data_IF_054886122721
#
_entry.id   IF_054886122721
#
_cell.length_a   1.000
_cell.length_b   1.000
_cell.length_c   1.000
_cell.angle_alpha   90.00
_cell.angle_beta   90.00
_cell.angle_gamma   90.00
#
_symmetry.space_group_name_H-M   'P 1'
#
loop_
_entity.id
_entity.type
_entity.pdbx_description
1 polymer ?
#
# COMPACT_ATOMS: atom_id res chain seq x y z
N UNK A 1 -31.04 -7.22 19.30
CA UNK A 1 -31.36 -7.10 17.96
C UNK A 1 -29.94 -7.43 17.49
N UNK A 2 -29.67 -8.12 16.66
CA UNK A 2 -28.34 -8.47 15.68
C UNK A 2 -27.67 -7.20 15.23
N UNK A 3 -26.10 -7.21 16.31
CA UNK A 3 -25.29 -6.07 15.62
C UNK A 3 -24.65 -5.66 14.51
N UNK A 4 -24.55 -4.51 13.82
CA UNK A 4 -23.99 -4.51 13.00
C UNK A 4 -23.01 -4.93 12.19
N UNK A 5 -22.82 -5.43 11.33
CA UNK A 5 -21.53 -5.97 10.56
C UNK A 5 -20.54 -4.79 10.05
N UNK A 6 -19.67 -4.40 10.81
CA UNK A 6 -18.95 -3.21 10.39
C UNK A 6 -18.01 -3.55 9.29
N UNK A 7 -17.92 -3.22 8.43
CA UNK A 7 -16.33 -3.29 7.40
C UNK A 7 -15.54 -2.33 7.70
N UNK A 8 -14.41 -2.82 7.19
CA UNK A 8 -12.95 -2.04 7.19
C UNK A 8 -12.48 -1.82 5.84
N UNK A 9 -12.63 -0.94 5.40
CA UNK A 9 -11.45 -0.88 3.71
C UNK A 9 -10.56 -0.08 4.05
N UNK A 10 -9.53 -0.81 3.69
CA UNK A 10 -8.38 -0.31 3.54
C UNK A 10 -7.46 -0.14 1.94
N UNK A 11 -7.32 1.38 1.69
CA UNK A 11 -6.88 1.41 0.77
C UNK A 11 -5.46 1.51 0.01
N UNK A 12 -5.12 1.21 -1.06
CA UNK A 12 -3.98 1.27 -1.84
C UNK A 12 -2.94 2.44 -1.51
N UNK A 13 -2.09 2.36 -1.26
CA UNK A 13 -0.94 3.31 -0.86
C UNK A 13 0.69 3.59 -0.74
N UNK A 14 0.99 2.10 -0.97
CA UNK A 14 2.78 2.03 -0.94
C UNK A 14 2.81 2.16 0.73
N UNK A 15 3.87 2.86 1.06
CA UNK A 15 4.40 3.28 2.69
C UNK A 15 4.01 4.13 3.28
N UNK A 16 2.26 4.97 2.52
CA UNK A 16 1.64 5.13 3.50
C UNK A 16 0.30 4.39 4.09
N UNK A 17 0.47 3.31 3.81
CA UNK A 17 0.05 1.96 4.28
C UNK A 17 -0.12 1.97 5.72
N UNK A 18 1.24 1.90 6.58
CA UNK A 18 1.50 2.20 7.58
C UNK A 18 0.42 2.96 8.67
N UNK A 19 0.03 3.38 7.85
CA UNK A 19 -1.27 4.53 8.59
C UNK A 19 -2.85 3.79 9.10
N UNK A 20 -2.80 2.64 8.31
CA UNK A 20 -3.92 1.68 8.49
C UNK A 20 -3.43 0.63 9.58
N UNK A 21 -2.35 0.79 10.56
CA UNK A 21 -2.01 -0.22 11.56
C UNK A 21 -2.68 0.90 12.61
N UNK A 22 -2.28 2.61 12.55
CA UNK A 22 -3.02 3.38 13.78
C UNK A 22 -4.48 3.78 13.45
N UNK A 23 -5.20 3.17 12.66
CA UNK A 23 -6.41 3.45 12.74
C UNK A 23 -6.96 2.11 13.12
N UNK A 24 -6.37 1.19 12.83
CA UNK A 24 -6.83 -0.50 13.34
C UNK A 24 -6.49 -0.36 14.73
N UNK A 25 -5.69 0.07 15.81
CA UNK A 25 -5.22 0.15 16.65
C UNK A 25 -6.57 1.01 17.63
N UNK A 26 -6.51 2.05 17.16
CA UNK A 26 -7.57 3.15 17.62
C UNK A 26 -8.77 2.13 17.86
N UNK A 27 -9.39 1.49 16.00
CA UNK A 27 -10.79 1.00 16.51
C UNK A 27 -10.63 -0.18 17.74
N UNK A 28 -9.63 -1.06 17.91
CA UNK A 28 -9.31 -2.00 18.97
C UNK A 28 -9.25 -1.02 20.50
N UNK A 29 -8.97 0.08 20.53
CA UNK A 29 -9.00 0.55 21.95
C UNK A 29 -10.97 1.01 21.87
N UNK A 30 -11.05 1.48 21.27
CA UNK A 30 -12.69 1.46 21.44
C UNK A 30 -13.43 0.36 21.55
N UNK A 31 -13.37 -0.64 21.25
CA UNK A 31 -14.13 -1.57 21.02
C UNK A 31 -14.74 -1.67 19.92
N UNK A 32 -14.42 -0.96 18.64
CA UNK A 32 -15.09 -1.35 17.45
C UNK A 32 -14.86 -2.66 16.54
N UNK A 33 -15.61 -3.55 17.05
CA UNK A 33 -15.32 -5.53 16.56
C UNK A 33 -15.73 -4.77 15.08
N UNK A 34 -14.80 -5.23 13.74
CA UNK A 34 -14.92 -5.61 12.44
C UNK A 34 -15.12 -6.41 12.24
N UNK A 35 -16.34 -6.83 11.00
CA UNK A 35 -17.04 -8.07 10.82
C UNK A 35 -16.59 -8.60 9.26
N UNK A 36 -16.02 -7.54 8.72
CA UNK A 36 -15.32 -7.76 7.49
C UNK A 36 -14.21 -7.15 6.95
N UNK A 37 -13.22 -7.36 6.37
CA UNK A 37 -12.37 -6.74 5.58
C UNK A 37 -11.95 -6.45 4.63
N UNK A 38 -11.75 -5.06 3.70
CA UNK A 38 -11.29 -5.40 1.84
C UNK A 38 -10.10 -4.43 2.08
N UNK A 39 -9.04 -4.64 1.22
CA UNK A 39 -7.79 -4.18 1.14
C UNK A 39 -7.79 -4.23 -0.31
N UNK A 40 -6.82 -3.25 -1.30
CA UNK A 40 -6.35 -2.97 -1.94
C UNK A 40 -4.37 -2.74 -1.47
N UNK A 41 -3.46 -3.39 -2.50
CA UNK A 41 -2.30 -3.34 -2.39
C UNK A 41 -1.61 -3.15 -0.62
N UNK A 42 -1.15 -1.93 0.09
CA UNK A 42 -0.70 -2.40 0.84
C UNK A 42 -1.89 -2.38 2.02
N UNK A 43 -3.03 -1.91 1.67
CA UNK A 43 -4.37 -2.09 3.00
C UNK A 43 -4.73 -3.97 2.70
N UNK A 44 -4.09 -4.65 1.71
CA UNK A 44 -4.35 -6.22 1.57
C UNK A 44 -3.01 -6.89 2.76
N UNK A 45 -2.11 -6.15 2.25
CA UNK A 45 -1.10 -6.68 3.53
C UNK A 45 -1.70 -6.39 4.93
N UNK A 46 -1.79 -5.33 5.60
CA UNK A 46 -2.58 -4.72 6.69
C UNK A 46 -3.45 -5.50 7.28
N UNK A 47 -4.67 -5.63 6.17
CA UNK A 47 -5.50 -6.40 6.50
C UNK A 47 -5.18 -7.92 6.83
N UNK A 48 -4.55 -8.20 5.76
CA UNK A 48 -4.32 -9.78 6.15
C UNK A 48 -3.31 -10.11 7.38
N UNK A 49 -2.46 -8.74 7.69
CA UNK A 49 -1.76 -9.26 9.08
C UNK A 49 -2.48 -8.71 10.48
N UNK A 50 -3.67 -7.89 10.36
CA UNK A 50 -4.88 -7.55 11.04
C UNK A 50 -5.56 -9.38 11.30
N UNK A 51 -6.07 -9.38 10.45
CA UNK A 51 -7.32 -10.81 10.12
C UNK A 51 -6.56 -11.99 10.91
N UNK A 52 -5.11 -12.12 10.38
CA UNK A 52 -4.21 -13.10 11.16
C UNK A 52 -3.62 -13.07 12.67
N UNK A 53 -3.75 -12.10 12.92
CA UNK A 53 -3.03 -11.71 14.51
C UNK A 53 -2.07 -11.75 14.18
N UNK A 54 -1.19 -10.91 13.39
CA UNK A 54 0.01 -10.36 12.89
C UNK A 54 0.35 -9.09 13.08
N UNK A 55 -0.44 -8.25 13.36
CA UNK A 55 -0.42 -6.57 13.10
C UNK A 55 0.78 -6.08 14.01
N UNK A 56 1.01 -6.36 15.50
CA UNK A 56 1.93 -6.13 16.09
C UNK A 56 3.09 -5.93 15.55
N UNK A 57 3.36 -7.59 14.87
CA UNK A 57 4.66 -7.58 14.56
C UNK A 57 5.05 -7.13 12.97
N UNK A 58 3.85 -6.20 12.28
CA UNK A 58 4.31 -5.45 11.18
C UNK A 58 4.54 -4.28 12.13
N UNK A 59 3.75 -3.91 12.82
CA UNK A 59 4.15 -2.69 13.50
C UNK A 59 5.77 -2.76 13.86
N UNK A 60 6.22 -3.47 14.74
CA UNK A 60 7.30 -3.65 15.14
C UNK A 60 8.59 -3.30 13.80
N UNK A 61 7.95 -4.73 12.88
CA UNK A 61 8.62 -4.01 11.65
C UNK A 61 8.46 -3.01 10.86
N UNK A 62 7.84 -2.26 10.61
CA UNK A 62 7.80 -1.18 10.08
C UNK A 62 8.23 0.28 10.89
N UNK A 63 8.25 -0.09 12.44
CA UNK A 63 9.05 0.87 13.16
C UNK A 63 10.72 0.78 13.08
N UNK A 64 11.29 -0.64 12.63
CA UNK A 64 12.35 -0.90 12.89
C UNK A 64 13.36 -0.58 11.66
N UNK A 65 12.08 -0.16 10.25
CA UNK A 65 12.58 -0.16 9.12
C UNK A 65 13.32 0.59 8.99
N UNK A 66 14.54 1.01 8.21
CA UNK A 66 15.50 1.82 7.81
C UNK A 66 15.52 2.04 6.54
N UNK A 67 16.05 3.06 5.99
CA UNK A 67 16.03 3.23 4.10
C UNK A 67 17.11 1.81 3.79
N UNK A 68 17.89 1.97 4.60
CA UNK A 68 19.01 0.58 4.05
C UNK A 68 17.80 -0.63 4.01
N UNK A 69 17.31 -0.80 5.15
CA UNK A 69 16.51 -2.00 5.13
C UNK A 69 15.33 -1.67 3.80
N UNK A 70 14.81 -0.69 3.24
CA UNK A 70 13.89 -0.94 2.30
C UNK A 70 14.57 -1.08 0.72
N UNK A 71 16.19 -0.73 0.91
CA UNK A 71 16.73 -1.08 -0.39
C UNK A 71 17.05 -2.60 -0.27
N UNK A 72 16.74 -3.09 0.84
CA UNK A 72 17.88 -5.07 0.83
C UNK A 72 15.99 -5.25 0.29
N UNK A 73 15.25 -5.05 -0.03
CA UNK A 73 13.92 -5.80 -0.04
C UNK A 73 13.91 -5.65 -1.39
N UNK A 74 14.47 -4.66 -2.01
CA UNK A 74 14.28 -4.50 -3.58
C UNK A 74 15.22 -5.25 -4.25
N UNK A 75 14.48 -6.83 -4.20
CA UNK A 75 15.47 -7.49 -5.36
C UNK A 75 15.21 -7.16 -6.62
N UNK A 76 16.13 -6.00 -7.20
CA UNK A 76 16.31 -6.07 -8.66
C UNK A 76 16.73 -7.18 -9.23
N UNK A 77 15.66 -7.26 -10.19
CA UNK A 77 15.81 -8.13 -11.52
C UNK A 77 15.72 -7.98 -12.54
N UNK A 78 16.91 -8.29 -13.35
CA UNK A 78 16.67 -7.65 -15.06
C UNK A 78 15.93 -8.22 -15.69
N UNK A 79 14.82 -7.33 -16.17
CA UNK A 79 13.27 -7.50 -16.12
C UNK A 79 12.91 -8.28 -17.36
N UNK A 80 12.30 -9.10 -17.53
CA UNK A 80 11.31 -9.63 -18.38
C UNK A 80 9.84 -9.00 -18.42
N UNK A 81 9.41 -9.20 -17.03
CA UNK A 81 8.05 -8.42 -16.62
C UNK A 81 7.71 -7.58 -15.18
N UNK A 82 9.81 -7.04 -14.78
CA UNK A 82 8.66 -6.36 -13.58
C UNK A 82 10.50 -6.35 -12.76
N UNK A 83 11.39 -5.34 -12.49
CA UNK A 83 12.25 -4.87 -11.85
C UNK A 83 13.00 -5.67 -10.19
N UNK A 84 11.80 -6.12 -9.89
CA UNK A 84 11.68 -7.12 -9.04
C UNK A 84 10.85 -8.17 -9.05
N UNK A 85 11.43 -9.47 -8.90
CA UNK A 85 10.65 -10.79 -8.85
C UNK A 85 9.66 -10.88 -7.29
N UNK A 86 10.44 -9.93 -6.52
CA UNK A 86 9.43 -10.12 -5.43
C UNK A 86 9.44 -11.28 -4.16
N UNK A 87 9.88 -12.20 -4.39
CA UNK A 87 10.60 -13.46 -3.49
C UNK A 87 10.95 -13.08 -2.43
N UNK A 88 11.38 -11.62 -1.60
CA UNK A 88 12.06 -11.57 -0.39
C UNK A 88 10.39 -10.50 0.02
N UNK A 89 9.73 -9.71 -0.60
CA UNK A 89 8.39 -9.44 -0.10
C UNK A 89 7.67 -11.09 0.05
N UNK A 90 7.39 -11.66 -0.80
CA UNK A 90 6.68 -13.08 -0.69
C UNK A 90 7.10 -13.57 0.87
N UNK A 91 8.79 -13.61 0.77
CA UNK A 91 8.92 -14.17 2.76
C UNK A 91 8.80 -13.35 3.81
N UNK A 92 8.49 -11.61 3.39
CA UNK A 92 8.26 -11.07 4.83
C UNK A 92 6.41 -11.12 4.74
N UNK A 93 5.61 -11.33 3.49
CA UNK A 93 4.48 -11.29 3.82
C UNK A 93 3.88 -13.00 4.75
N UNK A 94 5.13 -14.03 4.14
CA UNK A 94 4.78 -15.09 5.36
C UNK A 94 5.39 -15.13 6.84
N UNK A 95 5.93 -13.98 7.09
CA UNK A 95 6.37 -13.98 8.29
C UNK A 95 5.57 -13.37 9.36
N UNK A 96 4.26 -12.59 8.63
CA UNK A 96 3.43 -11.85 8.91
C UNK A 96 2.00 -12.24 8.96
N UNK A 97 1.70 -13.10 8.41
CA UNK A 97 0.35 -14.03 8.09
C UNK A 97 1.03 -15.55 8.73
N UNK A 98 0.16 -15.32 9.88
CA UNK A 98 0.67 -16.98 10.52
C UNK A 98 -0.23 -17.65 10.07
N UNK A 99 -1.37 -17.56 9.41
CA UNK A 99 -2.11 -17.74 9.00
C UNK A 99 -2.18 -18.35 7.67
N UNK A 100 -1.93 -19.17 6.78
CA UNK A 100 -1.73 -19.04 5.39
C UNK A 100 -3.00 -19.55 4.31
N UNK A 101 -4.29 -19.88 4.88
CA UNK A 101 -5.36 -19.54 4.40
C UNK A 101 -6.54 -18.89 4.40
N UNK A 102 -7.41 -18.31 3.73
CA UNK A 102 -8.24 -17.19 3.85
C UNK A 102 -9.51 -18.10 4.78
N UNK A 103 -9.91 -19.22 4.58
CA UNK A 103 -10.43 -19.87 5.29
C UNK A 103 -10.41 -20.02 7.02
N UNK A 104 -9.66 -19.77 6.98
CA UNK A 104 -8.69 -20.42 8.64
C UNK A 104 -8.46 -18.86 9.59
N UNK A 105 -8.91 -17.54 8.55
CA UNK A 105 -8.92 -16.34 9.27
C UNK A 105 -10.56 -16.34 10.37
N UNK A 106 -9.98 -15.61 11.19
CA UNK A 106 -11.05 -15.15 12.12
C UNK A 106 -12.13 -13.91 11.69
N UNK A 107 -11.47 -12.96 10.80
CA UNK A 107 -12.59 -11.83 10.32
C UNK A 107 -12.12 -12.20 8.78
N UNK A 108 -13.22 -12.32 8.22
CA UNK A 108 -13.63 -12.36 6.98
C UNK A 108 -12.64 -11.64 5.89
N UNK A 109 -11.68 -11.77 5.18
CA UNK A 109 -10.36 -11.03 4.02
C UNK A 109 -10.65 -10.93 2.69
N UNK A 110 -10.97 -9.64 1.72
CA UNK A 110 -11.26 -10.03 0.83
C UNK A 110 -10.23 -8.72 -0.10
N UNK A 111 -9.10 -9.29 -0.91
CA UNK A 111 -8.04 -8.69 -1.31
C UNK A 111 -8.61 -8.56 -2.96
N UNK A 112 -8.55 -7.45 -3.39
CA UNK A 112 -8.42 -6.53 -4.62
C UNK A 112 -7.39 -6.73 -5.34
N UNK A 113 -7.12 -7.31 -6.83
CA UNK A 113 -6.15 -7.63 -7.62
C UNK A 113 -6.79 -7.31 -9.20
N UNK A 114 -5.79 -6.58 -9.77
CA UNK A 114 -6.55 -6.18 -11.28
C UNK A 114 -6.36 -7.48 -12.46
N UNK A 115 -6.94 -7.89 -13.40
CA UNK A 115 -6.80 -8.61 -14.12
C UNK A 115 -5.78 -7.63 -15.32
N UNK A 116 -4.81 -8.44 -15.88
CA UNK A 116 -3.80 -7.20 -16.65
C UNK A 116 -4.40 -7.09 -17.80
N UNK A 117 -5.28 -8.08 -18.66
CA UNK A 117 -5.41 -8.24 -20.09
C UNK A 117 -6.46 -7.42 -20.16
N UNK A 118 -8.05 -7.46 -19.31
CA UNK A 118 -9.17 -6.92 -19.17
C UNK A 118 -9.38 -5.91 -18.55
N UNK A 119 -8.41 -5.38 -17.75
CA UNK A 119 -8.96 -4.30 -16.91
C UNK A 119 -9.49 -4.81 -15.59
N UNK A 120 -10.25 -5.63 -15.29
CA UNK A 120 -11.07 -6.11 -14.70
C UNK A 120 -10.79 -6.03 -13.25
N UNK A 121 -11.47 -5.70 -11.95
CA UNK A 121 -11.15 -6.12 -11.10
C UNK A 121 -11.52 -7.62 -10.81
N UNK A 122 -10.50 -8.33 -9.91
CA UNK A 122 -10.35 -10.11 -9.20
C UNK A 122 -10.35 -9.45 -7.83
N UNK A 123 -11.60 -10.32 -7.04
CA UNK A 123 -11.71 -10.55 -5.80
C UNK A 123 -10.97 -11.62 -5.29
N UNK A 124 -9.77 -11.97 -4.39
CA UNK A 124 -9.63 -12.69 -3.71
C UNK A 124 -9.97 -12.91 -2.60
N UNK A 125 -10.88 -14.21 -2.51
CA UNK A 125 -10.95 -14.46 -0.59
C UNK A 125 -11.24 -15.78 -0.16
N UNK A 126 -10.22 -16.90 -1.43
CA UNK A 126 -10.66 -17.74 -0.81
C UNK A 126 -8.69 -18.53 -1.45
N UNK A 127 -8.37 -19.77 -0.41
CA UNK A 127 -6.96 -20.08 -0.63
C UNK A 127 -5.77 -19.56 -0.22
N UNK A 128 -4.69 -19.74 -0.54
CA UNK A 128 -3.47 -18.94 -0.30
C UNK A 128 -3.66 -17.38 0.01
N UNK A 129 -3.27 -16.96 1.26
CA UNK A 129 -3.04 -15.80 1.49
C UNK A 129 -1.83 -14.45 0.57
N UNK A 130 -0.79 -15.62 0.80
CA UNK A 130 0.34 -15.19 0.07
C UNK A 130 0.32 -14.97 -1.39
N UNK A 131 -0.44 -15.61 -1.84
CA UNK A 131 -0.58 -15.61 -3.51
C UNK A 131 -1.40 -14.53 -3.53
N UNK A 132 -2.57 -14.57 -2.92
CA UNK A 132 -3.15 -13.22 -3.16
C UNK A 132 -2.64 -12.30 -2.72
N UNK A 133 -1.79 -11.65 -1.66
CA UNK A 133 -1.10 -10.36 -1.13
C UNK A 133 -0.43 -10.96 -2.53
N UNK A 134 0.50 -11.31 -3.21
CA UNK A 134 1.31 -10.97 -4.48
C UNK A 134 0.87 -10.40 -5.79
N UNK A 135 -0.14 -11.09 -5.64
CA UNK A 135 -1.10 -10.32 -6.65
C UNK A 135 -1.53 -8.82 -6.81
N UNK A 136 -2.52 -8.81 -5.72
CA UNK A 136 -2.86 -7.18 -4.74
C UNK A 136 -2.05 -6.49 -4.59
N UNK A 137 -0.36 -6.76 -4.81
CA UNK A 137 0.39 -6.14 -4.27
C UNK A 137 2.02 -5.89 -5.91
N UNK A 138 1.27 -6.44 -6.91
CA UNK A 138 2.05 -6.66 -8.09
C UNK A 138 2.05 -4.93 -9.10
N UNK A 139 2.63 -4.05 -8.06
CA UNK A 139 2.55 -2.61 -8.65
C UNK A 139 3.45 -2.79 -10.23
N UNK A 140 2.32 -2.53 -11.21
CA UNK A 140 3.15 -2.25 -12.66
C UNK A 140 4.64 -1.48 -12.57
N UNK A 141 5.71 -2.44 -13.44
CA UNK A 141 7.01 -1.78 -13.32
C UNK A 141 7.32 -1.85 -12.09
N UNK A 142 7.04 -2.39 -11.28
CA UNK A 142 7.75 -2.43 -9.90
C UNK A 142 7.85 -3.99 -9.72
N UNK A 143 6.90 -4.72 -9.62
CA UNK A 143 6.89 -6.18 -9.34
C UNK A 143 6.31 -6.79 -10.25
N UNK A 144 6.76 -8.24 -10.61
CA UNK A 144 6.19 -9.09 -11.51
C UNK A 144 4.68 -9.11 -11.39
N UNK A 145 3.85 -9.55 -12.37
CA UNK A 145 2.39 -10.09 -12.14
C UNK A 145 2.27 -11.47 -11.54
N UNK A 146 1.62 -11.72 -11.13
CA UNK A 146 0.84 -13.44 -10.65
C UNK A 146 0.32 -13.61 -11.44
N UNK A 147 0.62 -15.24 -11.87
CA UNK A 147 -0.76 -15.79 -11.95
C UNK A 147 -1.32 -16.64 -11.61
N UNK A 148 -2.74 -16.23 -11.21
CA UNK A 148 -3.69 -17.28 -10.30
C UNK A 148 -5.05 -17.52 -11.10
N UNK A 149 -5.52 -19.09 -11.05
CA UNK A 149 -6.96 -19.23 -11.47
C UNK A 149 -6.95 -18.61 -13.15
N UNK A 150 -5.63 -19.59 -13.69
CA UNK A 150 -5.74 -18.72 -15.29
C UNK A 150 -5.40 -17.11 -15.22
N UNK A 151 -5.54 -16.07 -14.81
CA UNK A 151 -5.42 -14.93 -14.93
C UNK A 151 -3.87 -14.28 -14.27
N UNK A 152 -3.36 -13.08 -15.73
CA UNK A 152 -2.43 -12.80 -14.69
C UNK A 152 -2.85 -11.81 -14.23
N UNK A 153 -2.47 -11.54 -12.85
CA UNK A 153 -3.21 -10.16 -11.57
C UNK A 153 -1.94 -9.31 -11.23
N UNK A 154 -2.50 -8.33 -11.68
CA UNK A 154 -1.87 -6.76 -11.18
C UNK A 154 -1.98 -6.47 -10.04
N UNK A 155 -1.71 -5.23 -9.63
CA UNK A 155 -1.86 -4.55 -8.39
C UNK A 155 -3.21 -4.50 -8.78
N UNK A 156 -4.26 -4.59 -7.12
CA UNK A 156 -6.04 -3.86 -7.38
C UNK A 156 -5.84 -2.67 -7.46
N UNK A 157 -5.12 -1.54 -6.54
CA UNK A 157 -5.05 0.04 -7.03
C UNK A 157 -4.98 0.12 -8.38
N UNK A 158 -4.84 -0.42 -9.13
CA UNK A 158 -4.80 0.19 -10.53
C UNK A 158 -6.17 0.07 -11.10
N UNK A 159 -7.48 -0.48 -10.62
CA UNK A 159 -8.65 -0.93 -10.66
C UNK A 159 -9.76 -0.26 -10.10
N UNK A 160 -8.98 -0.66 -8.61
CA UNK A 160 -9.69 0.19 -7.16
C UNK A 160 -9.19 0.25 -6.23
N UNK A 161 -8.83 1.11 -6.13
CA UNK A 161 -7.75 1.11 -4.70
C UNK A 161 -8.22 1.61 -3.47
N UNK A 162 -9.95 1.95 -3.27
CA UNK A 162 -10.37 1.97 -2.18
C UNK A 162 -12.00 1.27 -2.39
N UNK A 163 -11.58 -0.23 -2.30
CA UNK A 163 -12.46 -1.22 -2.50
C UNK A 163 -14.17 -1.16 -1.73
N UNK A 164 -14.71 -0.31 -1.95
CA UNK A 164 -15.85 0.23 -0.65
C UNK A 164 -17.25 -0.87 -1.25
N UNK A 165 -17.76 -0.93 -2.99
CA UNK A 165 -18.34 -1.57 -3.36
C UNK A 165 -18.01 -3.37 -2.77
N UNK A 166 -16.93 -3.66 -2.61
CA UNK A 166 -16.75 -5.16 -2.41
C UNK A 166 -17.24 -5.13 -0.88
N UNK A 167 -17.04 -4.23 0.17
CA UNK A 167 -17.16 -4.59 1.11
C UNK A 167 -18.57 -4.60 1.63
N UNK A 168 -19.15 -3.56 0.67
CA UNK A 168 -20.67 -3.21 0.39
C UNK A 168 -21.68 -5.04 0.08
N UNK A 169 -20.60 -5.47 -0.83
CA UNK A 169 -21.00 -6.58 -1.40
C UNK A 169 -20.71 -8.21 -0.57
N UNK A 170 -20.05 -7.95 0.69
CA UNK A 170 -19.50 -8.69 1.68
C UNK A 170 -21.06 -8.60 2.62
N UNK A 171 -21.90 -7.89 2.32
CA UNK A 171 -22.67 -7.73 3.20
C UNK A 171 -22.41 -6.75 4.83
N UNK A 172 -21.57 -5.98 4.36
CA UNK A 172 -21.41 -5.27 5.72
C UNK A 172 -22.89 -3.85 5.82
N UNK A 173 -23.07 -4.01 6.82
CA UNK A 173 -24.36 -3.23 7.27
C UNK A 173 -23.29 -1.17 7.65
N UNK A 174 -21.93 -1.09 8.00
CA UNK A 174 -21.54 -0.21 8.12
C UNK A 174 -20.47 -0.48 7.62
N UNK A 175 -19.82 0.65 6.70
CA UNK A 175 -18.83 0.86 6.00
C UNK A 175 -17.52 1.79 6.76
N UNK A 176 -16.53 1.51 7.32
CA UNK A 176 -15.25 2.42 7.69
C UNK A 176 -14.19 2.32 6.51
N UNK A 177 -14.09 3.20 5.58
CA UNK A 177 -12.87 3.56 4.75
C UNK A 177 -12.09 4.07 4.91
N UNK A 178 -10.72 3.89 4.98
CA UNK A 178 -9.65 4.75 4.95
C UNK A 178 -8.89 4.65 3.74
N UNK A 179 -9.06 5.93 3.89
CA UNK A 179 -8.56 6.50 2.18
C UNK A 179 -7.25 7.32 2.61
N UNK A 180 -6.22 6.44 2.31
CA UNK A 180 -4.39 7.09 3.05
C UNK A 180 -3.73 8.20 1.32
N UNK A 181 -4.43 8.41 0.12
CA UNK A 181 -4.16 8.97 -1.10
C UNK A 181 -5.20 10.62 -0.73
N UNK A 182 -5.92 10.79 -0.11
CA UNK A 182 -7.13 12.12 -0.36
C UNK A 182 -6.06 13.51 -0.47
N UNK A 183 -5.10 13.67 0.09
CA UNK A 183 -4.10 15.27 0.27
C UNK A 183 -3.21 15.10 -0.33
N UNK A 184 -2.74 13.92 -1.18
CA UNK A 184 -1.54 14.29 -2.05
C UNK A 184 -1.41 15.63 -2.99
N UNK A 185 -2.35 16.15 -3.40
CA UNK A 185 -2.83 17.14 -4.66
C UNK A 185 -3.05 18.55 -3.94
N UNK A 186 -3.25 18.74 -2.74
CA UNK A 186 -3.77 19.64 -2.21
C UNK A 186 -2.10 20.94 -1.88
N UNK A 187 -1.07 20.40 -1.80
CA UNK A 187 -0.08 21.61 -1.24
C UNK A 187 1.36 21.18 -1.55
N UNK A 188 1.65 20.38 -2.89
CA UNK A 188 2.87 20.04 -4.06
C UNK A 188 3.13 21.83 -4.71
N UNK A 189 3.46 23.18 -4.29
CA UNK A 189 4.71 23.57 -4.84
C UNK A 189 5.24 22.68 -5.33
N UNK A 190 5.57 22.80 -6.79
CA UNK A 190 6.99 22.77 -7.41
C UNK A 190 7.92 22.62 -6.36
N UNK A 191 8.84 21.76 -6.06
CA UNK A 191 9.92 21.34 -5.36
C UNK A 191 10.86 23.01 -5.07
N UNK A 192 10.76 23.67 -3.96
CA UNK A 192 11.77 24.59 -3.94
C UNK A 192 12.76 24.41 -5.00
N UNK A 193 13.17 25.37 -5.95
CA UNK A 193 14.58 25.48 -6.52
C UNK A 193 15.26 26.11 -5.90
N UNK A 194 15.40 26.02 -4.09
CA UNK A 194 16.84 26.55 -3.63
C UNK A 194 17.42 25.59 -3.56
N UNK A 195 18.76 26.44 -3.23
CA UNK A 195 20.48 25.64 -3.29
C UNK A 195 20.50 24.25 -2.16
N UNK A 196 19.24 24.24 -1.13
CA UNK A 196 19.64 23.50 -0.11
C UNK A 196 18.77 21.82 -0.66
N UNK A 197 18.32 22.17 -1.38
CA UNK A 197 16.87 21.36 -2.19
C UNK A 197 17.95 20.66 -3.20
N UNK A 198 18.69 21.02 -3.87
CA UNK A 198 19.83 20.84 -4.92
C UNK A 198 20.98 20.11 -4.45
N UNK A 199 21.28 20.61 -3.01
CA UNK A 199 22.63 19.99 -2.39
C UNK A 199 22.08 18.97 -1.92
N UNK A 200 20.75 18.55 -1.18
CA UNK A 200 20.18 17.19 -1.01
C UNK A 200 20.13 16.32 -1.60
N UNK A 201 19.40 16.52 -2.94
CA UNK A 201 19.73 15.87 -4.38
C UNK A 201 20.58 15.31 -4.35
N UNK A 202 21.84 15.97 -4.69
CA UNK A 202 22.81 15.47 -5.02
C UNK A 202 23.29 14.61 -4.00
N UNK A 203 23.59 14.63 -3.06
CA UNK A 203 24.25 14.14 -2.11
C UNK A 203 23.42 12.84 -1.64
N UNK A 204 22.24 12.43 -2.05
CA UNK A 204 21.01 11.37 -2.21
C UNK A 204 21.84 10.47 -3.05
N UNK A 205 22.28 11.32 -4.25
CA UNK A 205 22.46 10.72 -5.84
C UNK A 205 24.01 10.02 -5.54
N UNK A 206 24.61 11.05 -4.93
CA UNK A 206 26.17 10.32 -4.36
C UNK A 206 26.12 9.11 -3.72
N UNK A 207 25.34 9.25 -2.49
CA UNK A 207 24.93 7.99 -1.90
C UNK A 207 24.29 7.06 -2.70
N UNK A 208 23.76 7.15 -3.63
CA UNK A 208 22.94 6.17 -4.59
C UNK A 208 24.04 5.15 -5.75
N UNK A 209 24.48 6.24 -6.48
CA UNK A 209 26.16 6.26 -6.94
C UNK A 209 26.87 4.98 -6.50
N UNK A 210 27.27 5.12 -5.21
CA UNK A 210 28.33 4.64 -4.35
C UNK A 210 27.25 2.87 -4.18
N UNK A 211 26.37 2.90 -3.53
CA UNK A 211 25.49 2.05 -4.06
C UNK A 211 25.41 0.72 -4.71
N UNK A 212 25.22 1.85 -6.18
CA UNK A 212 25.52 0.82 -7.74
C UNK A 212 27.26 0.53 -7.71
N UNK A 213 27.65 1.16 -7.49
CA UNK A 213 28.89 0.74 -7.64
C UNK A 213 29.09 -0.61 -6.54
N UNK A 214 28.96 -0.27 -5.14
CA UNK A 214 29.36 -1.65 -4.68
C UNK A 214 28.59 -2.98 -5.04
N UNK A 215 27.87 -2.80 -6.21
CA UNK A 215 27.27 -3.86 -6.83
C UNK A 215 27.36 -4.43 -8.13
N UNK A 216 27.92 -3.15 -8.72
CA UNK A 216 28.88 -3.65 -10.02
C UNK A 216 30.41 -4.51 -9.62
N UNK A 217 30.67 -4.00 -8.87
CA UNK A 217 31.81 -4.96 -8.35
C UNK A 217 31.15 -6.24 -7.56
N UNK A 218 30.62 -6.26 -6.98
CA UNK A 218 29.99 -7.68 -7.00
C UNK A 218 29.81 -8.96 -7.64
N UNK A 219 29.50 -8.29 -8.83
CA UNK A 219 28.66 -9.28 -10.29
C UNK A 219 29.43 -9.07 -10.97
N UNK A 220 30.74 -8.83 -11.22
CA UNK A 220 31.40 -9.20 -12.22
C UNK A 220 31.87 -8.73 -13.38
N UNK A 221 32.16 -8.75 -14.82
CA UNK A 221 32.78 -8.72 -15.98
C UNK A 221 30.75 -8.55 -16.92
N UNK A 222 30.20 -8.68 -16.49
CA UNK A 222 29.07 -8.88 -17.00
C UNK A 222 27.92 -7.86 -16.68
N UNK A 223 28.91 -6.60 -15.26
CA UNK A 223 27.60 -5.80 -14.53
C UNK A 223 28.13 -4.50 -15.34
N UNK A 224 29.46 -4.34 -15.90
CA UNK A 224 30.36 -3.43 -16.22
C UNK A 224 30.07 -3.12 -17.84
N UNK A 225 29.27 -3.47 -18.59
CA UNK A 225 28.54 -2.96 -19.43
C UNK A 225 27.29 -2.30 -19.47
N UNK A 226 26.74 -2.81 -18.47
CA UNK A 226 25.11 -2.29 -17.77
C UNK A 226 25.58 -0.92 -17.05
N UNK A 227 26.51 -0.63 -16.30
CA UNK A 227 26.86 0.00 -15.53
C UNK A 227 27.05 1.44 -16.43
N UNK A 228 28.14 1.42 -17.51
CA UNK A 228 28.39 2.59 -18.18
C UNK A 228 27.44 2.68 -19.17
N UNK A 229 25.93 1.76 -19.61
CA UNK A 229 25.00 2.44 -20.06
C UNK A 229 23.89 2.94 -19.13
N UNK A 230 23.75 2.38 -17.88
CA UNK A 230 23.10 2.97 -16.69
C UNK A 230 23.78 4.60 -16.67
N UNK A 231 25.03 4.90 -16.49
CA UNK A 231 25.64 6.23 -16.40
C UNK A 231 25.51 7.31 -17.04
N UNK A 232 25.74 6.34 -18.59
CA UNK A 232 24.72 7.48 -19.84
C UNK A 232 23.51 8.01 -19.69
N UNK A 233 22.38 7.43 -18.94
CA UNK A 233 21.11 7.79 -18.66
C UNK A 233 20.50 8.52 -17.61
N UNK A 234 21.54 8.56 -16.35
CA UNK A 234 22.10 9.48 -15.40
C UNK A 234 22.27 10.94 -15.54
N UNK A 235 23.49 10.55 -16.51
CA UNK A 235 24.38 12.08 -16.42
C UNK A 235 23.99 12.60 -17.11
N UNK A 236 22.43 13.77 -17.70
CA UNK A 236 21.70 14.87 -18.06
C UNK A 236 21.89 15.84 -16.69
N UNK A 237 22.05 16.91 -17.15
CA UNK A 237 22.69 18.78 -16.55
C UNK A 237 21.48 19.01 -15.79
N UNK A 238 20.12 18.38 -15.72
CA UNK A 238 19.17 18.76 -14.45
C UNK A 238 18.55 17.67 -13.86
N UNK A 239 18.41 18.00 -12.54
CA UNK A 239 18.26 16.75 -11.86
C UNK A 239 16.42 16.53 -12.58
N UNK A 240 16.63 15.79 -12.73
CA UNK A 240 15.39 14.70 -13.50
C UNK A 240 14.46 13.59 -12.52
N UNK A 241 13.67 14.00 -12.21
CA UNK A 241 12.75 12.16 -11.30
C UNK A 241 13.12 11.42 -12.06
N UNK A 242 13.69 10.64 -10.52
CA UNK A 242 14.18 8.76 -11.16
C UNK A 242 12.77 8.10 -11.51
N UNK A 243 13.18 7.12 -12.24
CA UNK A 243 12.05 6.27 -12.64
C UNK A 243 11.07 6.07 -11.90
N UNK A 244 11.08 5.32 -10.46
CA UNK A 244 10.75 4.83 -9.93
C UNK A 244 10.25 5.94 -8.85
N UNK A 245 10.63 7.32 -8.68
CA UNK A 245 9.44 8.72 -8.63
C UNK A 245 8.60 8.97 -9.01
N UNK A 246 8.96 8.55 -11.21
CA UNK A 246 7.83 8.90 -12.06
C UNK A 246 6.63 7.75 -11.85
N UNK A 247 7.00 6.63 -11.84
CA UNK A 247 6.21 6.22 -11.96
C UNK A 247 5.40 5.48 -10.14
N UNK A 248 5.73 5.94 -9.21
CA UNK A 248 4.76 6.45 -8.23
C UNK A 248 4.03 7.19 -7.52
N UNK A 249 4.58 8.33 -8.34
CA UNK A 249 4.38 9.50 -8.51
C UNK A 249 2.65 9.66 -9.44
N UNK A 250 3.11 8.58 -10.45
CA UNK A 250 1.69 8.56 -11.87
C UNK A 250 0.72 7.26 -11.22
N UNK A 251 1.20 6.63 -11.08
CA UNK A 251 0.20 5.75 -9.90
C UNK A 251 -0.53 6.18 -8.79
N UNK A 252 0.15 7.11 -8.17
CA UNK A 252 -0.70 7.90 -7.28
C UNK A 252 -1.46 8.81 -7.27
N UNK A 253 -1.61 9.19 -8.97
CA UNK A 253 -2.45 10.23 -9.38
C UNK A 253 -3.93 9.79 -9.84
N UNK A 254 -3.46 8.76 -10.70
CA UNK A 254 -4.16 7.41 -11.24
C UNK A 254 -4.88 7.07 -10.63
N UNK A 255 -4.38 6.28 -8.90
CA UNK A 255 -5.44 5.98 -8.16
C UNK A 255 -6.15 7.19 -7.59
N UNK A 256 -5.60 8.04 -6.78
CA UNK A 256 -6.59 9.16 -6.76
C UNK A 256 -7.44 9.46 -7.61
N UNK A 257 -7.41 9.55 -8.60
CA UNK A 257 -8.57 10.20 -9.40
C UNK A 257 -9.67 8.99 -9.81
N UNK A 258 -8.84 7.72 -9.88
CA UNK A 258 -10.21 6.21 -9.38
C UNK A 258 -10.94 6.30 -7.86
N UNK A 259 -10.12 6.89 -6.48
CA UNK A 259 -10.66 6.90 -6.01
C UNK A 259 -11.86 7.79 -5.70
N UNK A 260 -11.44 9.17 -6.61
CA UNK A 260 -12.23 10.23 -6.50
C UNK A 260 -13.72 9.82 -7.16
N UNK A 261 -13.54 9.10 -8.44
CA UNK A 261 -14.41 8.81 -9.22
C UNK A 261 -15.49 7.73 -8.11
N UNK A 262 -14.65 6.92 -7.72
CA UNK A 262 -15.27 5.67 -6.89
C UNK A 262 -16.04 6.36 -5.80
N UNK A 263 -16.00 6.96 -5.48
CA UNK A 263 -16.52 7.63 -3.80
C UNK A 263 -18.01 8.05 -4.03
N UNK A 264 -17.88 9.06 -5.55
CA UNK A 264 -19.25 9.49 -6.21
C UNK A 264 -20.29 8.17 -6.11
N UNK A 265 -19.93 7.11 -6.73
CA UNK A 265 -20.88 6.07 -6.59
C UNK A 265 -20.57 5.16 -5.47
N UNK A 266 -19.71 4.83 -4.81
CA UNK A 266 -19.54 4.14 -3.62
C UNK A 266 -19.40 5.11 -2.75
N UNK A 267 -20.29 5.22 -1.20
CA UNK A 267 -19.80 6.33 -0.61
C UNK A 267 -19.88 5.26 1.08
N UNK A 268 -18.66 5.44 1.81
CA UNK A 268 -18.88 4.73 2.88
C UNK A 268 -19.57 5.35 3.54
N UNK A 269 -19.77 5.23 4.96
CA UNK A 269 -20.83 5.46 6.24
C UNK A 269 -19.75 6.31 6.66
N UNK A 270 -18.30 5.97 7.04
CA UNK A 270 -17.34 7.12 7.61
C UNK A 270 -15.96 6.75 6.41
N UNK A 271 -15.40 7.98 6.62
CA UNK A 271 -13.92 8.30 5.69
C UNK A 271 -13.23 8.81 6.22
N UNK A 272 -11.95 7.74 7.03
CA UNK A 272 -10.95 8.11 7.85
C UNK A 272 -9.65 8.56 6.74
N UNK A 273 -9.30 9.84 6.67
CA UNK A 273 -8.60 10.30 5.83
C UNK A 273 -7.48 10.99 6.34
N UNK A 274 -6.13 10.25 6.70
CA UNK A 274 -4.94 10.29 7.43
C UNK A 274 -4.40 11.10 6.27
N UNK A 275 -3.75 12.80 6.71
CA UNK A 275 -2.68 13.39 6.40
C UNK A 275 -1.34 13.31 6.11
N UNK A 276 -1.25 12.94 4.79
CA UNK A 276 -0.22 11.82 4.24
C UNK A 276 0.54 12.32 3.38
N UNK A 277 -0.10 13.62 2.47
CA UNK A 277 0.16 14.28 1.34
C UNK A 277 1.57 14.38 0.99
N UNK A 278 2.56 14.40 1.78
CA UNK A 278 4.10 14.51 1.76
C UNK A 278 4.82 13.93 1.60
N UNK A 279 4.31 12.23 2.12
CA UNK A 279 4.92 11.19 2.29
C UNK A 279 4.44 10.58 0.30
N UNK A 280 6.06 10.47 0.06
CA UNK A 280 6.19 9.82 -1.14
C UNK A 280 6.20 8.14 -1.33
N UNK A 281 6.02 7.47 -2.31
CA UNK A 281 5.61 6.11 -2.65
C UNK A 281 6.01 5.43 -2.06
N UNK A 282 7.94 5.62 -1.64
CA UNK A 282 8.89 4.73 -1.18
C UNK A 282 9.44 5.26 0.29
N UNK A 283 8.76 5.85 0.97
CA UNK A 283 8.94 6.63 2.17
C UNK A 283 8.89 5.16 3.20
N UNK A 284 9.30 4.52 3.06
CA UNK A 284 9.00 3.12 4.52
C UNK A 284 9.16 3.62 5.40
N UNK A 285 10.99 3.80 5.81
CA UNK A 285 10.98 4.46 7.26
C UNK A 285 10.21 5.77 7.62
N UNK A 286 9.38 5.91 7.29
CA UNK A 286 8.43 7.15 8.25
C UNK A 286 7.11 6.57 8.36
N UNK A 287 7.57 4.94 9.26
CA UNK A 287 6.37 4.40 9.62
C UNK A 287 6.12 5.09 10.51
N UNK A 288 6.39 5.51 11.58
CA UNK A 288 5.69 6.04 12.83
C UNK A 288 5.30 7.28 12.96
N UNK A 289 5.21 8.21 11.88
CA UNK A 289 4.11 9.04 11.68
C UNK A 289 3.23 8.67 10.69
N UNK A 290 3.26 8.22 10.26
CA UNK A 290 2.12 7.55 9.31
C UNK A 290 1.14 6.70 10.03
N UNK A 291 1.66 5.74 11.26
CA UNK A 291 1.10 5.51 12.19
C UNK A 291 0.11 6.42 13.32
N UNK A 292 1.01 7.30 13.67
CA UNK A 292 0.58 8.35 14.70
C UNK A 292 -0.72 8.70 14.26
N UNK A 293 -0.71 9.40 12.43
CA UNK A 293 -1.81 10.12 11.66
C UNK A 293 -2.56 9.15 11.51
N UNK A 294 -2.83 8.09 11.28
CA UNK A 294 -3.88 7.12 11.27
C UNK A 294 -4.64 6.86 12.69
N UNK A 295 -3.87 6.58 13.41
CA UNK A 295 -4.49 6.46 14.76
C UNK A 295 -4.98 8.03 15.09
N UNK A 296 -4.76 9.08 15.01
CA UNK A 296 -5.35 10.44 15.30
C UNK A 296 -6.31 10.89 14.63
N UNK A 297 -6.52 10.41 13.21
CA UNK A 297 -7.41 10.77 12.36
C UNK A 297 -8.64 9.79 13.01
N UNK A 298 -8.57 8.66 13.32
CA UNK A 298 -9.43 7.71 13.51
C UNK A 298 -9.96 8.03 14.75
N UNK A 299 -9.00 9.03 15.82
CA UNK A 299 -9.79 9.32 16.78
C UNK A 299 -10.84 10.30 16.89
N UNK A 300 -10.05 11.02 15.84
CA UNK A 300 -11.21 11.74 15.35
C UNK A 300 -12.80 11.69 15.05
N UNK A 301 -12.68 10.51 14.40
CA UNK A 301 -13.85 9.66 13.56
C UNK A 301 -13.99 9.00 14.61
N UNK A 302 -14.21 8.44 15.68
CA UNK A 302 -14.42 7.51 16.70
C UNK A 302 -16.46 8.18 17.44
N UNK A 303 -16.72 9.70 17.54
CA UNK A 303 -17.86 9.64 17.58
C UNK A 303 -18.57 9.68 16.67
N UNK A 304 -18.52 9.63 15.30
CA UNK A 304 -18.97 9.27 14.61
C UNK A 304 -19.21 7.95 13.65
N UNK A 305 -18.58 7.22 14.30
CA UNK A 305 -18.25 5.54 14.30
C UNK A 305 -19.51 5.12 14.98
N UNK A 306 -19.58 5.63 16.34
CA UNK A 306 -20.77 5.45 17.49
C UNK A 306 -22.27 5.96 16.92
N UNK A 307 -21.99 7.25 16.63
CA UNK A 307 -23.04 7.55 15.95
C UNK A 307 -23.78 6.96 14.61
N UNK A 308 -23.35 6.57 13.69
CA UNK A 308 -23.85 5.35 12.72
C UNK A 308 -24.10 3.94 13.53
N UNK A 309 -23.28 3.22 14.60
CA UNK A 309 -23.61 2.83 15.23
C UNK A 309 -25.29 2.44 15.67
N UNK A 310 -25.31 3.64 16.27
CA UNK A 310 -26.89 4.01 17.07
C UNK A 310 -27.62 3.98 16.31
N UNK A 311 -27.38 4.70 15.25
CA UNK A 311 -28.36 4.87 14.21
C UNK A 311 -29.23 3.60 13.12
N UNK A 312 -28.00 2.62 13.06
CA UNK A 312 -28.48 1.62 13.02
C UNK A 312 -29.45 0.43 13.82
N UNK A 313 -28.81 1.08 15.33
CA UNK A 313 -30.15 0.50 16.33
C UNK A 313 -31.40 0.86 16.33
N UNK A 314 -31.50 1.92 16.23
CA UNK A 314 -32.97 2.60 15.59
C UNK A 314 -33.87 3.08 14.92
N UNK A 315 -33.28 2.51 13.70
CA UNK A 315 -33.74 1.78 12.21
C UNK A 315 -34.43 0.38 12.62
N UNK A 316 -33.88 -0.21 13.11
CA UNK A 316 -34.27 -1.56 13.33
C UNK A 316 -35.53 -2.19 14.46
#
# INVERSE_FOLDING_TARGET
MKAPKIGLVLGSGASRGWAHIGVIEALEKHGVEVGVITGASAGSFIGAAYAGGGLNQVKKFALDMDWKAVLSYLDLAFPRSGFIEGNKVAKLIELFTQIDKFEDLNIPLIMVATNMFTGKQVTLSKGSINQALRASMAVPGLLTPKFINNEWLVDGGVVNPLPIDVCRNAGADIVIAVDINSERTANKKNPPQDEAWLKNAEKMEKKRLEVIKSWTDKFGSTGKSVGSKIDQWFTREAPSPHIFEVLGSSLSIMQKKIEAMNLQTHKPDILIAPRLGDMHFFDFDHAERAINEGYRCCEESIPDIFGKIDDYYRKK
#
